data_IF_818294036756
#
_entry.id   IF_818294036756
#
_cell.length_a   1.000
_cell.length_b   1.000
_cell.length_c   1.000
_cell.angle_alpha   90.00
_cell.angle_beta   90.00
_cell.angle_gamma   90.00
#
_symmetry.space_group_name_H-M   'P 1'
#
loop_
_entity.id
_entity.type
_entity.pdbx_description
1 polymer ?
#
# COMPACT_ATOMS: atom_id res chain seq x y z
N UNK A 1 7.11 -18.09 -4.91
CA UNK A 1 5.52 -17.29 -5.75
C UNK A 1 5.45 -17.75 -6.64
N UNK A 2 6.01 -18.39 -7.60
CA UNK A 2 5.44 -18.66 -8.89
C UNK A 2 4.22 -20.05 -9.09
N UNK A 3 4.44 -20.77 -8.10
CA UNK A 3 3.65 -21.94 -8.42
C UNK A 3 2.75 -21.43 -7.89
N UNK A 4 2.10 -20.54 -6.77
CA UNK A 4 1.12 -20.27 -6.13
C UNK A 4 0.57 -19.42 -6.93
N UNK A 5 1.12 -18.10 -7.77
CA UNK A 5 0.36 -17.72 -8.75
C UNK A 5 -0.17 -18.57 -10.01
N UNK A 6 0.48 -19.78 -10.51
CA UNK A 6 -0.14 -20.61 -11.28
C UNK A 6 -1.57 -21.25 -10.99
N UNK A 7 -1.36 -21.87 -9.56
CA UNK A 7 -2.15 -22.47 -9.02
C UNK A 7 -3.62 -21.74 -8.84
N UNK A 8 -3.61 -20.45 -8.99
CA UNK A 8 -3.92 -19.00 -8.42
C UNK A 8 -5.46 -18.61 -9.98
N UNK A 9 -4.29 -19.05 -10.90
CA UNK A 9 -4.65 -18.65 -12.47
C UNK A 9 -5.66 -20.33 -12.39
N UNK A 10 -5.40 -20.99 -12.44
CA UNK A 10 -6.08 -22.15 -12.36
C UNK A 10 -7.35 -22.46 -11.85
N UNK A 11 -7.52 -22.17 -10.42
CA UNK A 11 -8.46 -22.39 -9.42
C UNK A 11 -9.06 -20.73 -9.08
N UNK A 12 -8.70 -19.90 -8.93
CA UNK A 12 -8.78 -18.50 -8.68
C UNK A 12 -8.72 -17.30 -9.03
N UNK A 13 -8.50 -17.08 -10.42
CA UNK A 13 -8.65 -15.83 -11.07
C UNK A 13 -8.61 -14.14 -10.61
N UNK A 14 -9.78 -14.41 -10.04
CA UNK A 14 -10.40 -13.26 -9.28
C UNK A 14 -9.34 -12.56 -7.96
N UNK A 15 -8.93 -13.90 -7.46
CA UNK A 15 -7.32 -12.74 -6.62
C UNK A 15 -6.80 -12.29 -7.28
N UNK A 16 -5.85 -12.81 -8.77
CA UNK A 16 -5.28 -12.09 -9.06
C UNK A 16 -4.15 -10.58 -9.33
N UNK A 17 -5.53 -9.73 -9.21
CA UNK A 17 -5.66 -8.35 -9.09
C UNK A 17 -6.04 -7.77 -7.60
N UNK A 18 -5.70 -8.75 -6.76
CA UNK A 18 -6.13 -7.97 -5.03
C UNK A 18 -5.37 -7.17 -4.61
N UNK A 19 -4.42 -6.62 -5.41
CA UNK A 19 -3.18 -5.46 -4.61
C UNK A 19 -3.76 -4.21 -5.36
N UNK A 20 -4.75 -4.19 -6.34
CA UNK A 20 -5.31 -2.85 -6.96
C UNK A 20 -5.90 -2.86 -5.11
N UNK A 21 -6.86 -3.24 -4.76
CA UNK A 21 -7.26 -3.09 -3.53
C UNK A 21 -6.64 -2.59 -2.32
N UNK A 22 -5.29 -2.74 -2.89
CA UNK A 22 -4.31 -2.28 -1.69
C UNK A 22 -3.02 -1.11 -2.03
N UNK A 23 -4.31 -0.04 -2.88
CA UNK A 23 -2.93 1.14 -3.87
C UNK A 23 -2.67 1.74 -2.39
N UNK A 24 -2.64 2.24 -1.04
CA UNK A 24 -2.60 2.68 0.45
C UNK A 24 -1.60 2.61 0.93
N UNK A 25 -1.05 0.56 0.17
CA UNK A 25 -0.47 0.29 0.75
C UNK A 25 1.07 0.33 0.98
N UNK A 26 1.56 1.39 -0.06
CA UNK A 26 2.96 1.39 -0.41
C UNK A 26 3.07 2.74 0.65
N UNK A 27 2.21 3.75 0.62
CA UNK A 27 2.48 5.39 1.51
C UNK A 27 2.20 4.90 2.45
N UNK A 28 1.27 3.82 3.09
CA UNK A 28 1.32 3.34 4.32
C UNK A 28 2.54 2.73 4.94
N UNK A 29 3.21 1.54 4.28
CA UNK A 29 4.49 1.16 4.85
C UNK A 29 5.67 1.94 5.28
N UNK A 30 5.74 3.33 4.67
CA UNK A 30 6.84 4.82 4.93
C UNK A 30 6.45 5.42 6.46
N UNK A 31 4.93 5.14 6.73
CA UNK A 31 4.99 5.97 7.83
C UNK A 31 5.33 5.36 8.99
N UNK A 32 5.93 6.28 9.84
CA UNK A 32 6.47 6.15 11.00
C UNK A 32 5.54 6.41 12.06
N UNK A 33 5.06 5.49 13.06
CA UNK A 33 4.47 5.77 13.82
C UNK A 33 4.90 6.05 15.13
N UNK A 34 6.19 6.49 15.62
CA UNK A 34 6.53 7.39 16.50
C UNK A 34 6.92 8.74 16.00
N UNK A 35 7.20 9.46 14.80
CA UNK A 35 6.67 10.60 14.60
C UNK A 35 5.44 10.98 14.46
N UNK A 36 4.80 10.46 14.22
CA UNK A 36 2.98 10.81 14.43
C UNK A 36 2.65 11.07 15.88
N UNK A 37 3.47 10.05 16.12
CA UNK A 37 3.07 9.65 18.21
C UNK A 37 4.00 11.35 18.44
N UNK A 38 5.10 11.78 18.08
CA UNK A 38 5.99 12.94 18.50
C UNK A 38 4.86 14.34 17.42
N UNK A 39 4.46 14.12 16.46
CA UNK A 39 3.45 15.55 16.04
C UNK A 39 2.68 15.43 17.29
N UNK A 40 1.69 14.39 17.72
CA UNK A 40 0.47 14.71 18.38
C UNK A 40 1.01 15.24 19.29
N UNK A 41 2.13 14.72 20.18
CA UNK A 41 2.33 15.42 21.25
C UNK A 41 2.97 16.66 20.93
N UNK A 42 3.72 17.44 20.38
CA UNK A 42 4.01 18.46 20.35
C UNK A 42 2.79 20.05 20.05
N UNK A 43 1.44 19.13 19.07
CA UNK A 43 0.45 20.06 19.16
C UNK A 43 -0.28 20.18 20.36
N UNK A 44 -0.32 19.07 21.08
CA UNK A 44 -1.35 19.37 22.57
C UNK A 44 -0.36 20.02 23.22
N UNK A 45 1.03 20.12 23.34
CA UNK A 45 1.57 20.96 24.15
C UNK A 45 1.99 22.83 23.53
N UNK A 46 1.92 22.80 22.47
CA UNK A 46 1.48 23.77 21.70
C UNK A 46 -0.17 24.46 22.43
N UNK A 47 -1.15 23.51 22.15
CA UNK A 47 -2.05 23.71 22.58
C UNK A 47 -1.90 24.20 24.20
N UNK A 48 -1.44 23.44 25.30
CA UNK A 48 -1.07 23.67 26.43
C UNK A 48 -0.59 25.04 27.06
N UNK A 49 0.40 25.41 25.96
CA UNK A 49 0.99 26.88 25.71
C UNK A 49 0.33 27.76 25.82
N UNK A 50 -0.59 28.09 24.98
CA UNK A 50 -1.34 28.84 24.52
C UNK A 50 -2.32 29.35 25.42
N UNK A 51 -3.07 27.91 26.09
CA UNK A 51 -3.90 28.24 26.89
C UNK A 51 -3.08 28.90 28.67
N UNK A 52 -2.26 28.57 28.31
CA UNK A 52 -1.04 29.00 29.35
C UNK A 52 -1.19 30.55 29.40
N UNK A 53 -0.60 30.93 28.18
CA UNK A 53 -0.58 32.12 27.50
C UNK A 53 -1.82 33.53 28.13
N UNK A 54 -3.11 32.88 27.56
CA UNK A 54 -4.11 33.50 27.66
C UNK A 54 -4.26 33.71 29.53
N UNK A 55 -4.06 32.96 30.43
CA UNK A 55 -4.40 32.73 31.64
C UNK A 55 -3.51 33.89 32.14
N UNK A 56 -2.47 34.13 31.52
CA UNK A 56 -1.25 34.82 32.07
C UNK A 56 -1.73 36.41 31.54
N UNK A 57 -1.81 36.44 30.56
CA UNK A 57 -2.56 37.56 30.03
C UNK A 57 -3.32 38.49 30.70
N UNK A 58 -4.91 37.89 31.19
CA UNK A 58 -5.83 38.20 32.19
C UNK A 58 -5.61 38.89 32.98
N UNK A 59 -4.14 38.80 33.56
CA UNK A 59 -3.56 39.60 35.02
C UNK A 59 -3.02 40.86 34.50
N UNK A 60 -2.53 41.17 33.20
CA UNK A 60 -2.03 42.02 32.89
C UNK A 60 -2.57 43.66 32.67
N UNK A 61 -4.65 43.25 32.71
CA UNK A 61 -4.68 44.80 32.92
C UNK A 61 -5.14 45.43 31.04
N UNK A 62 -6.07 46.24 31.12
CA UNK A 62 -6.57 46.64 30.05
C UNK A 62 -5.20 46.70 28.74
N UNK A 63 -4.18 46.27 28.91
CA UNK A 63 -3.01 46.45 27.69
C UNK A 63 -3.32 45.33 26.89
N UNK A 64 -3.57 44.15 27.45
CA UNK A 64 -3.42 43.04 27.32
C UNK A 64 -5.24 42.52 26.61
N UNK A 65 -6.29 43.95 26.65
CA UNK A 65 -7.64 43.49 25.96
C UNK A 65 -7.59 42.77 24.73
N UNK A 66 -6.91 43.71 24.03
CA UNK A 66 -6.95 43.12 22.59
C UNK A 66 -6.44 41.86 22.19
N UNK A 67 -5.81 41.36 23.10
CA UNK A 67 -4.51 39.92 22.67
C UNK A 67 -5.86 39.24 23.49
N UNK A 68 -6.03 39.34 24.22
CA UNK A 68 -6.77 38.32 25.08
C UNK A 68 -8.16 37.86 24.36
N UNK A 69 -9.06 38.68 23.94
CA UNK A 69 -9.83 38.40 22.86
C UNK A 69 -9.44 37.97 21.40
N UNK A 70 -8.39 38.40 20.70
CA UNK A 70 -8.09 37.31 19.94
C UNK A 70 -7.65 35.85 20.30
N UNK A 71 -6.95 35.70 21.12
CA UNK A 71 -6.52 34.55 21.49
C UNK A 71 -7.68 33.55 22.06
N UNK A 72 -8.87 33.56 22.12
CA UNK A 72 -10.15 33.65 22.70
C UNK A 72 -10.78 33.00 21.25
N UNK A 73 -10.77 33.76 20.57
CA UNK A 73 -11.34 33.80 19.09
C UNK A 73 -10.81 32.84 18.85
N UNK A 74 -9.32 32.10 18.51
CA UNK A 74 -8.39 31.14 18.16
C UNK A 74 -8.27 30.14 18.86
N UNK A 75 -8.35 30.00 20.33
CA UNK A 75 -8.67 28.71 20.90
C UNK A 75 -10.06 28.09 20.48
N UNK A 76 -10.93 28.89 20.55
CA UNK A 76 -12.30 27.90 20.17
C UNK A 76 -12.30 27.12 18.89
N UNK A 77 -12.04 27.44 17.66
CA UNK A 77 -11.38 26.63 17.13
C UNK A 77 -10.15 25.92 16.58
N UNK A 78 -9.10 26.00 17.67
CA UNK A 78 -7.80 25.49 18.01
C UNK A 78 -8.19 24.23 18.90
N UNK A 79 -8.98 24.25 19.45
CA UNK A 79 -9.21 22.81 20.29
C UNK A 79 -9.99 22.23 20.36
N UNK A 80 -10.99 22.62 19.09
CA UNK A 80 -11.89 21.78 18.37
C UNK A 80 -11.08 21.12 17.37
N UNK A 81 -10.23 21.25 16.36
CA UNK A 81 -9.53 21.03 15.74
C UNK A 81 -8.47 19.95 16.45
N UNK A 82 -7.94 19.98 17.28
CA UNK A 82 -6.83 19.15 18.30
C UNK A 82 -7.83 18.08 18.69
N UNK A 83 -9.31 18.26 19.16
CA UNK A 83 -9.71 16.92 19.77
C UNK A 83 -10.40 16.18 18.40
N UNK A 84 -10.31 16.94 17.48
CA UNK A 84 -11.06 15.86 16.42
C UNK A 84 -9.42 15.28 15.86
N UNK A 85 -8.48 15.49 15.51
CA UNK A 85 -7.46 15.03 15.77
C UNK A 85 -7.00 14.13 16.44
N UNK A 86 -7.15 14.35 17.69
CA UNK A 86 -7.23 13.11 18.89
C UNK A 86 -7.61 12.03 18.69
N UNK A 87 -8.90 12.57 18.53
CA UNK A 87 -9.80 11.07 18.15
C UNK A 87 -9.38 9.95 17.17
N UNK A 88 -8.98 11.13 15.75
CA UNK A 88 -8.64 10.42 14.46
C UNK A 88 -7.07 9.56 14.80
N UNK A 89 -6.06 10.25 15.70
CA UNK A 89 -5.37 9.31 16.56
C UNK A 89 -5.12 8.14 17.48
N UNK A 90 -6.26 8.04 18.00
CA UNK A 90 -6.82 7.12 18.86
C UNK A 90 -7.31 5.77 17.99
N UNK A 91 -8.40 6.42 17.06
CA UNK A 91 -8.40 5.57 15.74
C UNK A 91 -7.70 4.45 14.86
N UNK A 92 -6.77 5.59 14.77
CA UNK A 92 -5.23 5.04 13.61
C UNK A 92 -4.61 3.92 14.67
N UNK A 93 -4.56 4.37 15.91
CA UNK A 93 -3.68 3.05 17.43
C UNK A 93 -4.47 2.01 17.48
N UNK A 94 -5.41 1.89 17.47
CA UNK A 94 -6.80 0.77 17.15
C UNK A 94 -6.86 -0.01 16.03
N UNK A 95 -6.71 1.09 14.66
CA UNK A 95 -6.44 0.10 13.64
C UNK A 95 -5.36 -1.10 13.37
N UNK A 96 -4.21 0.29 13.93
CA UNK A 96 -2.85 -0.61 13.60
C UNK A 96 -3.05 -2.04 14.69
N UNK A 97 -3.63 -1.83 16.07
CA UNK A 97 -3.37 -3.05 17.28
C UNK A 97 -3.84 -4.17 16.48
N UNK A 98 -5.07 -3.89 15.67
CA UNK A 98 -6.30 -5.25 15.06
C UNK A 98 -5.60 -5.41 13.91
N UNK A 99 -5.01 -4.40 13.12
CA UNK A 99 -3.95 -5.40 11.95
C UNK A 99 -3.10 -6.14 12.63
N UNK A 100 -2.50 -5.68 13.29
CA UNK A 100 -1.17 -7.06 13.88
C UNK A 100 -2.19 -8.10 14.79
N UNK A 101 -3.24 -7.86 14.69
CA UNK A 101 -3.50 -9.24 15.79
C UNK A 101 -4.28 -9.97 14.39
N UNK A 102 -4.64 -9.33 13.29
CA UNK A 102 -5.44 -9.93 12.45
C UNK A 102 -4.52 -11.05 11.74
N UNK A 103 -2.99 -10.53 11.64
CA UNK A 103 -1.95 -11.41 11.19
C UNK A 103 -1.73 -12.18 11.99
N UNK A 104 -1.92 -12.11 13.28
CA UNK A 104 -1.53 -13.33 14.34
C UNK A 104 -0.33 -12.70 15.36
N UNK A 105 0.03 -11.67 15.41
CA UNK A 105 1.48 -10.89 15.46
C UNK A 105 0.93 -10.32 17.42
N UNK A 106 1.61 -10.31 17.95
CA UNK A 106 1.30 -9.21 19.46
C UNK A 106 2.00 -7.77 18.99
N UNK A 107 0.30 -6.85 19.16
CA UNK A 107 1.03 -5.14 18.85
C UNK A 107 2.09 -4.69 19.93
N UNK A 108 2.41 -5.83 21.19
CA UNK A 108 3.47 -4.97 22.31
C UNK A 108 4.69 -5.76 21.82
N UNK A 109 4.80 -6.70 20.70
CA UNK A 109 6.01 -7.16 20.33
C UNK A 109 6.45 -6.80 18.65
N UNK A 110 5.57 -6.58 17.97
CA UNK A 110 5.98 -6.82 16.40
C UNK A 110 5.28 -5.11 16.02
N UNK A 111 5.91 -4.15 15.61
CA UNK A 111 5.30 -2.58 14.74
C UNK A 111 4.75 -2.69 13.57
N UNK A 112 3.87 -1.97 13.75
CA UNK A 112 2.93 -2.04 12.47
C UNK A 112 3.98 -1.71 11.29
N UNK A 113 5.26 -0.85 11.31
CA UNK A 113 6.15 -0.62 10.12
C UNK A 113 6.51 -2.33 9.39
N UNK A 114 6.80 -3.17 10.32
CA UNK A 114 7.22 -4.49 10.10
C UNK A 114 5.68 -5.20 9.34
N UNK A 115 4.66 -5.02 9.92
CA UNK A 115 3.69 -5.70 9.29
C UNK A 115 3.53 -5.12 8.00
N UNK A 116 3.40 -3.23 8.04
CA UNK A 116 3.27 -2.92 6.36
C UNK A 116 3.95 -3.35 5.57
N UNK A 117 5.25 -3.29 5.80
CA UNK A 117 6.47 -3.64 5.08
C UNK A 117 6.54 -5.10 4.37
N UNK A 118 5.93 -6.47 5.50
CA UNK A 118 5.97 -7.68 5.11
C UNK A 118 5.00 -7.81 3.74
N UNK A 119 3.60 -7.24 4.25
CA UNK A 119 2.84 -7.16 3.53
C UNK A 119 3.11 -6.60 1.97
N UNK A 120 3.58 -5.30 1.96
CA UNK A 120 4.21 -4.22 0.55
C UNK A 120 5.11 -5.77 0.35
N UNK A 121 6.10 -6.26 0.74
CA UNK A 121 6.78 -7.04 -0.08
C UNK A 121 6.49 -8.59 -0.73
N UNK A 122 5.43 -8.72 0.24
CA UNK A 122 4.22 -9.86 -0.43
C UNK A 122 3.99 -9.74 -1.68
N UNK A 123 2.62 -8.52 -1.86
CA UNK A 123 2.32 -7.87 -3.30
C UNK A 123 2.77 -7.70 -3.75
N UNK A 124 4.43 -7.37 -3.80
CA UNK A 124 5.70 -6.71 -4.64
C UNK A 124 5.90 -8.30 -5.52
N UNK A 125 6.41 -9.37 -4.39
CA UNK A 125 6.80 -10.28 -5.13
C UNK A 125 5.78 -11.21 -5.36
N UNK A 126 4.37 -11.11 -5.26
CA UNK A 126 3.25 -11.53 -6.26
C UNK A 126 2.70 -11.41 -7.30
N UNK A 127 2.98 -9.94 -7.54
CA UNK A 127 3.04 -9.61 -8.56
C UNK A 127 4.13 -9.51 -10.08
N UNK A 128 5.21 -9.38 -9.39
CA UNK A 128 6.83 -9.85 -9.81
C UNK A 128 6.43 -11.67 -11.12
N UNK A 129 5.80 -12.21 -9.79
CA UNK A 129 6.16 -13.81 -10.21
C UNK A 129 4.64 -13.60 -11.16
N UNK A 130 3.34 -13.23 -10.70
CA UNK A 130 2.64 -13.63 -11.54
C UNK A 130 2.85 -12.91 -13.14
N UNK A 131 3.42 -12.15 -13.39
CA UNK A 131 3.88 -11.31 -14.57
C UNK A 131 5.32 -11.94 -15.50
N UNK A 132 5.93 -12.37 -14.91
CA UNK A 132 7.02 -13.33 -15.30
C UNK A 132 5.99 -14.39 -15.91
N UNK A 133 5.36 -15.26 -15.11
CA UNK A 133 4.21 -16.55 -15.73
C UNK A 133 4.07 -16.04 -16.97
N UNK A 134 3.09 -15.04 -17.11
CA UNK A 134 2.25 -14.79 -18.44
C UNK A 134 3.79 -14.70 -19.32
N UNK A 135 4.37 -13.62 -18.93
CA UNK A 135 5.65 -13.91 -20.13
C UNK A 135 6.40 -14.81 -20.76
N UNK A 136 6.26 -16.00 -19.40
CA UNK A 136 7.00 -17.30 -19.84
C UNK A 136 5.97 -18.20 -20.71
N UNK A 137 4.76 -17.99 -20.36
CA UNK A 137 3.48 -18.82 -21.20
C UNK A 137 3.62 -18.15 -22.56
N UNK A 138 3.32 -16.26 -22.62
CA UNK A 138 3.19 -16.01 -23.97
C UNK A 138 4.52 -16.48 -25.11
N UNK A 139 5.75 -16.68 -24.37
CA UNK A 139 6.79 -17.15 -24.95
C UNK A 139 6.79 -18.61 -25.49
N UNK A 140 6.50 -19.40 -24.72
CA UNK A 140 6.19 -21.17 -24.70
C UNK A 140 4.72 -21.11 -25.91
N UNK A 141 4.23 -20.31 -26.02
CA UNK A 141 3.10 -20.27 -26.38
C UNK A 141 3.62 -20.18 -28.62
N UNK A 142 4.32 -18.57 -28.04
CA UNK A 142 5.21 -18.39 -29.63
C UNK A 142 6.12 -19.29 -30.10
N UNK A 143 6.74 -19.92 -29.46
CA UNK A 143 7.53 -21.19 -29.79
C UNK A 143 6.80 -22.59 -30.16
N UNK A 144 5.95 -22.89 -29.90
CA UNK A 144 4.87 -23.84 -30.37
C UNK A 144 4.10 -23.06 -31.34
N UNK A 145 3.15 -22.29 -31.65
CA UNK A 145 3.18 -21.65 -32.56
C UNK A 145 4.14 -21.52 -34.26
N UNK A 146 5.32 -20.90 -33.84
CA UNK A 146 6.38 -21.71 -34.95
C UNK A 146 7.03 -22.73 -35.48
N UNK A 147 6.98 -23.74 -34.18
CA UNK A 147 7.11 -24.86 -34.69
C UNK A 147 5.77 -25.47 -35.33
N UNK A 148 4.69 -25.52 -34.99
CA UNK A 148 3.66 -26.15 -35.82
C UNK A 148 4.07 -25.38 -37.41
N UNK A 149 3.58 -24.19 -37.33
CA UNK A 149 4.06 -23.29 -39.03
C UNK A 149 5.13 -24.01 -39.63
N UNK A 150 6.07 -24.45 -39.09
CA UNK A 150 7.31 -24.94 -39.26
C UNK A 150 7.24 -26.26 -39.91
N UNK A 151 6.94 -27.20 -39.09
CA UNK A 151 6.44 -28.63 -39.38
C UNK A 151 5.64 -28.42 -40.58
N UNK A 152 4.52 -27.78 -40.89
CA UNK A 152 3.30 -27.62 -41.92
C UNK A 152 4.10 -27.17 -43.22
N UNK A 153 4.95 -25.85 -43.27
CA UNK A 153 5.45 -25.84 -44.49
C UNK A 153 6.75 -27.05 -44.67
N UNK A 154 7.24 -27.58 -44.42
CA UNK A 154 7.79 -28.96 -44.76
C UNK A 154 6.79 -29.67 -45.27
N UNK A 155 5.56 -30.08 -45.12
CA UNK A 155 5.10 -31.23 -45.64
C UNK A 155 4.49 -30.85 -46.76
N UNK A 156 4.56 -29.59 -47.12
CA UNK A 156 4.03 -28.54 -48.40
C UNK A 156 5.04 -29.12 -49.23
N UNK A 157 6.54 -29.40 -49.39
CA UNK A 157 6.96 -29.43 -49.99
C UNK A 157 6.51 -30.95 -51.39
N UNK A 158 6.38 -30.94 -52.69
CA UNK A 158 6.28 -31.13 -53.43
C UNK A 158 7.59 -32.80 -53.45
N UNK A 159 6.38 -34.03 -53.47
CA UNK A 159 7.43 -35.19 -54.14
C UNK A 159 7.92 -34.95 -55.38
N UNK A 160 9.51 -35.06 -55.41
CA UNK A 160 9.74 -35.37 -57.14
C UNK A 160 9.06 -36.40 -58.37
N UNK A 161 8.25 -36.12 -58.81
CA UNK A 161 7.60 -36.73 -60.14
C UNK A 161 8.72 -37.31 -60.59
N UNK A 162 8.62 -38.78 -60.44
CA UNK A 162 9.91 -39.55 -61.16
C UNK A 162 9.61 -39.42 -62.98
N UNK A 163 9.87 -38.95 -63.28
CA UNK A 163 10.07 -38.46 -64.77
C UNK A 163 11.33 -40.18 -65.37
N UNK A 164 10.32 -41.49 -65.44
CA UNK A 164 10.74 -42.51 -65.94
C UNK A 164 11.01 -42.13 -67.59
N UNK A 165 12.26 -42.13 -68.19
CA UNK A 165 12.70 -42.33 -69.21
C UNK A 165 12.05 -43.69 -69.98
N UNK A 166 11.53 -43.98 -70.75
CA UNK A 166 10.93 -45.06 -71.81
C UNK A 166 11.37 -44.18 -73.14
N UNK A 167 12.39 -45.05 -73.61
CA UNK A 167 12.73 -45.04 -75.63
C UNK A 167 11.68 -44.70 -75.98
#
# INVERSE_FOLDING_TARGET
MHYLCKVLVDKLPEVLDFSNDLSDLEPAAKIQLKFLAEEMQAINKGLEKVIQELSTAESDGPISETFCKKLKEFLGSAEAEVRSLASLYSTVGRNVDALILYFGEDPSRCPFEQVASTLLNFTRMFNKAHEENCKQLELEMKKTENEKKKCESERILPTPIPTGNVK
#
